data_IF_285341046085
#
_entry.id   IF_285341046085
#
_cell.length_a   1.000
_cell.length_b   1.000
_cell.length_c   1.000
_cell.angle_alpha   90.00
_cell.angle_beta   90.00
_cell.angle_gamma   90.00
#
_symmetry.space_group_name_H-M   'P 1'
#
loop_
_entity.id
_entity.type
_entity.pdbx_description
1 polymer ?
#
# COMPACT_ATOMS: atom_id res chain seq x y z
N UNK A 1 10.86 26.83 -18.40
CA UNK A 1 10.61 25.91 -17.98
C UNK A 1 11.01 23.93 -17.87
N UNK A 2 11.72 23.64 -18.14
CA UNK A 2 11.42 22.23 -18.75
C UNK A 2 11.09 20.96 -17.94
N UNK A 3 9.82 20.86 -18.50
CA UNK A 3 9.36 19.42 -17.78
C UNK A 3 10.52 18.17 -18.26
N UNK A 4 11.49 17.54 -17.60
CA UNK A 4 11.80 16.62 -18.00
C UNK A 4 11.33 15.53 -17.46
N UNK A 5 10.53 15.24 -18.90
CA UNK A 5 9.77 13.84 -18.85
C UNK A 5 10.40 12.70 -18.18
N UNK A 6 10.52 12.48 -17.04
CA UNK A 6 11.20 11.30 -16.63
C UNK A 6 10.78 10.09 -17.13
N UNK A 7 11.52 8.85 -17.70
CA UNK A 7 10.56 7.82 -18.53
C UNK A 7 10.10 6.97 -17.12
N UNK A 8 9.07 6.31 -17.10
CA UNK A 8 7.63 6.39 -15.96
C UNK A 8 8.02 4.55 -15.82
N UNK A 9 9.23 4.59 -14.74
CA UNK A 9 9.70 3.40 -14.21
C UNK A 9 8.27 3.05 -13.80
N UNK A 10 7.88 2.18 -13.89
CA UNK A 10 6.86 0.90 -13.31
C UNK A 10 7.81 0.01 -12.32
N UNK A 11 7.46 0.43 -11.22
CA UNK A 11 7.86 -0.53 -10.21
C UNK A 11 7.28 -2.04 -9.84
N UNK A 12 7.72 -2.91 -9.82
CA UNK A 12 7.01 -4.32 -9.72
C UNK A 12 6.99 -4.30 -8.49
N UNK A 13 5.32 -5.08 -8.24
CA UNK A 13 4.58 -4.83 -7.16
C UNK A 13 5.22 -5.52 -5.82
N UNK A 14 6.30 -6.34 -6.04
CA UNK A 14 7.51 -6.60 -4.93
C UNK A 14 8.08 -5.95 -4.57
N UNK A 15 9.01 -5.03 -5.41
CA UNK A 15 9.69 -3.59 -5.07
C UNK A 15 8.99 -3.08 -4.01
N UNK A 16 7.37 -2.67 -4.47
CA UNK A 16 6.89 -1.89 -3.60
C UNK A 16 6.07 -2.38 -2.19
N UNK A 17 6.00 -3.77 -1.97
CA UNK A 17 5.24 -4.73 -0.74
C UNK A 17 7.00 -4.86 -0.01
N UNK A 18 7.98 -5.32 -0.70
CA UNK A 18 9.58 -4.77 0.36
C UNK A 18 9.71 -3.63 1.01
N UNK A 19 9.56 -2.54 -0.04
CA UNK A 19 9.82 -1.46 0.47
C UNK A 19 8.97 -0.56 1.55
N UNK A 20 7.85 -1.37 1.35
CA UNK A 20 6.84 -0.79 2.58
C UNK A 20 7.14 -2.02 3.82
N UNK A 21 7.75 -3.50 3.61
CA UNK A 21 8.06 -4.38 4.64
C UNK A 21 9.84 -3.53 5.82
N UNK A 22 10.20 -2.86 4.56
CA UNK A 22 11.85 -2.57 5.59
C UNK A 22 11.36 -1.21 6.24
N UNK A 23 10.53 -0.55 5.66
CA UNK A 23 9.42 0.60 6.47
C UNK A 23 9.11 0.63 8.02
N UNK A 24 8.30 -0.55 7.82
CA UNK A 24 7.46 -0.63 9.02
C UNK A 24 8.05 -1.70 9.55
N UNK A 25 8.72 -3.02 9.10
CA UNK A 25 8.75 -3.51 10.46
C UNK A 25 10.62 -3.51 10.77
N UNK A 26 11.75 -2.77 9.52
CA UNK A 26 13.34 -2.90 10.20
C UNK A 26 13.40 -1.37 10.34
N UNK A 27 12.02 -0.40 10.16
CA UNK A 27 11.92 0.95 10.74
C UNK A 27 13.46 1.66 9.68
N UNK A 28 13.64 1.43 8.32
CA UNK A 28 14.46 2.15 7.79
C UNK A 28 13.93 3.48 7.15
N UNK A 29 14.67 3.87 6.77
CA UNK A 29 14.55 5.46 6.70
C UNK A 29 14.04 5.07 4.45
N UNK A 30 13.14 6.23 4.43
CA UNK A 30 12.68 5.85 2.49
C UNK A 30 13.74 6.50 1.93
N UNK A 31 15.05 7.35 2.47
CA UNK A 31 16.63 7.74 2.02
C UNK A 31 17.19 6.18 2.02
N UNK A 32 17.38 5.47 2.95
CA UNK A 32 17.91 4.16 2.61
C UNK A 32 17.25 2.86 1.24
N UNK A 33 15.58 3.31 1.72
CA UNK A 33 15.29 2.21 0.69
C UNK A 33 15.58 2.76 -0.87
N UNK A 34 15.27 4.24 -1.04
CA UNK A 34 15.07 4.79 -2.76
C UNK A 34 16.79 4.04 -2.84
N UNK A 35 18.00 4.50 -2.17
CA UNK A 35 18.83 3.85 -2.73
C UNK A 35 19.40 2.15 -3.01
N UNK A 36 18.83 1.69 -1.56
CA UNK A 36 18.72 -0.20 -2.26
C UNK A 36 18.05 -0.32 -3.59
N UNK A 37 16.91 0.19 -3.81
CA UNK A 37 16.14 -0.62 -4.82
C UNK A 37 16.17 0.83 -6.18
N UNK A 38 17.64 2.21 -6.00
CA UNK A 38 17.89 2.54 -7.11
C UNK A 38 16.47 3.80 -7.33
N UNK A 39 15.24 3.86 -6.58
CA UNK A 39 14.42 5.07 -6.64
C UNK A 39 14.90 6.35 -6.43
N UNK A 40 14.45 7.12 -7.66
CA UNK A 40 14.60 8.39 -7.58
C UNK A 40 14.35 9.27 -7.11
N UNK A 41 13.45 8.78 -6.50
CA UNK A 41 12.12 9.97 -5.73
C UNK A 41 11.90 8.95 -4.29
N UNK A 42 11.81 9.55 -3.44
CA UNK A 42 11.43 9.22 -2.07
C UNK A 42 10.20 9.39 -1.59
N UNK A 43 9.54 10.17 -2.16
CA UNK A 43 8.16 10.66 -2.22
C UNK A 43 7.15 9.32 -2.71
N UNK A 44 8.07 8.76 -3.85
CA UNK A 44 7.22 7.24 -4.30
C UNK A 44 7.17 6.81 -2.76
N UNK A 45 8.29 6.25 -2.43
CA UNK A 45 8.34 5.46 -1.05
C UNK A 45 7.64 5.56 -0.42
N UNK A 46 7.17 7.08 0.05
CA UNK A 46 6.27 7.74 1.04
C UNK A 46 4.91 7.57 0.72
N UNK A 47 4.97 7.26 -0.46
CA UNK A 47 3.39 7.55 -1.13
C UNK A 47 2.96 6.30 -1.07
N UNK A 48 3.74 4.99 -0.99
CA UNK A 48 3.43 3.82 -1.23
C UNK A 48 3.10 3.44 0.52
N UNK A 49 4.11 3.58 1.71
CA UNK A 49 3.96 3.44 2.58
C UNK A 49 2.17 3.75 3.36
N UNK A 50 1.88 5.16 2.81
CA UNK A 50 0.84 5.72 3.59
C UNK A 50 -0.57 5.18 2.46
N UNK A 51 -0.39 4.70 1.53
CA UNK A 51 -1.12 4.00 0.51
C UNK A 51 -1.49 2.65 1.51
N UNK A 52 -0.45 1.75 1.79
CA UNK A 52 -0.35 1.09 2.60
C UNK A 52 -1.24 0.69 4.02
N UNK A 53 -0.92 2.17 4.78
CA UNK A 53 -1.44 2.12 6.37
C UNK A 53 -2.45 2.46 5.95
N UNK A 54 -3.51 2.43 4.85
CA UNK A 54 -4.15 3.21 4.40
C UNK A 54 -5.35 1.70 4.12
N UNK A 55 -4.79 1.18 3.49
CA UNK A 55 -5.63 0.31 2.27
C UNK A 55 -4.86 -1.18 2.71
N UNK A 56 -3.94 -1.52 2.99
CA UNK A 56 -2.71 -2.52 3.23
C UNK A 56 -2.26 -2.88 1.92
N UNK A 57 -1.94 -4.12 1.50
CA UNK A 57 -1.79 -4.28 0.11
C UNK A 57 -2.26 -3.84 -1.35
N UNK A 58 -3.86 -4.08 -0.65
CA UNK A 58 -4.38 -3.31 -2.18
C UNK A 58 -4.13 -1.60 -2.27
N UNK A 59 -3.47 -1.10 -1.66
CA UNK A 59 -3.25 0.52 -2.01
C UNK A 59 -2.03 0.55 -2.89
N UNK A 60 -0.91 -0.69 -2.86
CA UNK A 60 -0.23 -1.17 -3.80
C UNK A 60 -0.08 -1.67 -4.65
N UNK A 61 -1.37 -1.69 -5.37
CA UNK A 61 -2.06 -2.27 -6.97
C UNK A 61 -2.14 -0.99 -7.41
N UNK A 62 -1.29 -1.42 -8.68
CA UNK A 62 -1.56 -0.46 -9.99
C UNK A 62 -2.51 -0.21 -10.60
N UNK A 63 -3.71 0.96 -10.53
CA UNK A 63 -4.88 1.15 -10.69
C UNK A 63 -4.59 1.94 -12.57
N UNK A 64 -3.73 1.86 -13.23
CA UNK A 64 -3.32 2.77 -14.51
C UNK A 64 -3.95 1.95 -14.91
N UNK A 65 -5.21 2.40 -16.25
CA UNK A 65 -5.47 2.01 -17.09
C UNK A 65 -6.40 0.80 -17.01
N UNK A 66 -7.58 0.51 -15.90
CA UNK A 66 -8.58 0.07 -15.69
C UNK A 66 -7.87 -1.87 -16.10
N UNK A 67 -7.47 -2.17 -15.17
CA UNK A 67 -7.35 -3.96 -14.91
C UNK A 67 -8.19 -4.27 -14.05
N UNK A 68 -9.99 -4.18 -13.84
CA UNK A 68 -10.44 -4.61 -12.95
C UNK A 68 -10.83 -6.06 -12.53
N UNK A 69 -9.78 -6.58 -14.24
CA UNK A 69 -10.65 -8.57 -14.32
C UNK A 69 -10.20 -9.22 -13.03
N UNK A 70 -9.19 -9.02 -12.27
CA UNK A 70 -8.94 -9.67 -11.31
C UNK A 70 -8.34 -9.24 -10.12
N UNK A 71 -9.05 -8.64 -9.18
CA UNK A 71 -8.40 -8.13 -7.55
C UNK A 71 -8.26 -9.43 -7.24
N UNK A 72 -7.16 -10.03 -6.96
CA UNK A 72 -6.50 -10.94 -6.42
C UNK A 72 -7.53 -11.56 -5.16
N UNK A 73 -9.04 -12.64 -5.45
CA UNK A 73 -9.12 -12.72 -4.82
C UNK A 73 -9.00 -12.94 -3.29
N UNK A 74 -7.94 -13.33 -3.09
CA UNK A 74 -7.21 -12.97 -1.68
C UNK A 74 -7.62 -11.95 -1.06
N UNK A 75 -6.58 -10.81 -1.93
CA UNK A 75 -6.91 -9.30 -1.66
C UNK A 75 -8.18 -8.93 -1.25
N UNK A 76 -9.36 -9.08 -1.43
CA UNK A 76 -10.99 -9.06 -1.52
C UNK A 76 -11.33 -9.54 -0.21
N UNK A 77 -11.33 -10.31 -0.12
CA UNK A 77 -11.53 -11.40 1.28
C UNK A 77 -10.49 -11.31 2.47
N UNK A 78 -9.75 -10.72 2.14
CA UNK A 78 -8.52 -10.00 3.33
C UNK A 78 -9.26 -8.45 3.70
N UNK A 79 -9.43 -7.73 2.70
CA UNK A 79 -10.76 -6.86 3.02
C UNK A 79 -11.54 -6.99 3.82
N UNK A 80 -12.81 -7.55 3.21
CA UNK A 80 -13.51 -7.66 3.95
C UNK A 80 -13.48 -8.41 5.48
N UNK A 81 -12.93 -9.48 5.94
CA UNK A 81 -12.36 -10.27 7.09
C UNK A 81 -12.09 -8.72 7.49
N UNK A 82 -11.22 -7.94 7.31
CA UNK A 82 -11.14 -6.96 8.05
C UNK A 82 -11.72 -6.12 8.31
N UNK A 83 -12.74 -5.46 7.53
CA UNK A 83 -14.16 -4.70 7.65
C UNK A 83 -14.89 -5.53 8.74
N UNK A 84 -15.37 -6.99 8.61
CA UNK A 84 -16.44 -7.44 9.04
C UNK A 84 -15.77 -7.78 10.49
N UNK A 85 -13.97 -7.60 11.07
CA UNK A 85 -13.26 -7.42 12.40
C UNK A 85 -13.98 -6.06 12.99
N UNK A 86 -13.89 -5.32 12.34
CA UNK A 86 -14.13 -4.05 12.76
C UNK A 86 -15.34 -3.54 13.46
N UNK A 87 -16.54 -4.15 12.29
CA UNK A 87 -17.84 -4.04 12.73
C UNK A 87 -18.53 -4.94 14.19
N UNK A 88 -18.14 -6.22 13.60
CA UNK A 88 -18.01 -7.22 15.00
C UNK A 88 -17.89 -6.57 16.11
N UNK A 89 -16.45 -5.81 16.60
CA UNK A 89 -16.12 -4.76 17.42
C UNK A 89 -17.13 -3.71 17.57
N UNK A 90 -17.62 -3.07 16.81
CA UNK A 90 -18.63 -1.72 16.52
C UNK A 90 -19.84 -2.18 17.48
N UNK A 91 -20.22 -3.44 16.95
CA UNK A 91 -21.49 -4.10 17.14
C UNK A 91 -21.60 -5.01 18.89
N UNK A 92 -20.05 -5.36 19.72
CA UNK A 92 -19.89 -5.86 20.93
C UNK A 92 -20.32 -4.72 21.68
N UNK A 93 -19.77 -3.49 21.03
CA UNK A 93 -19.83 -2.09 22.12
C UNK A 93 -21.18 -1.83 22.40
N UNK A 94 -21.78 -2.02 20.94
CA UNK A 94 -23.67 -0.93 20.97
C UNK A 94 -23.95 -1.78 21.89
N UNK A 95 -24.11 -3.25 21.99
CA UNK A 95 -24.53 -4.27 22.86
C UNK A 95 -24.40 -4.12 23.80
N UNK A 96 -23.25 -3.43 24.46
CA UNK A 96 -23.06 -3.65 26.36
C UNK A 96 -23.37 -1.80 26.59
N UNK A 97 -23.97 -1.26 25.34
CA UNK A 97 -24.42 -0.11 26.12
C UNK A 97 -25.78 0.41 26.18
N UNK A 98 -26.60 -0.78 25.78
CA UNK A 98 -28.08 -0.95 25.46
C UNK A 98 -28.06 -2.07 26.64
#
# INVERSE_FOLDING_TARGET
MGKKEQPNKSYAKEIRQEAVRLHEDEKWTYRQITEKYGIQDKDRVRKWVYKFRKQGEYGLLDNRGRRVEYVDQDLYTQQLKRENAVLKKCLEIWKREV
#
